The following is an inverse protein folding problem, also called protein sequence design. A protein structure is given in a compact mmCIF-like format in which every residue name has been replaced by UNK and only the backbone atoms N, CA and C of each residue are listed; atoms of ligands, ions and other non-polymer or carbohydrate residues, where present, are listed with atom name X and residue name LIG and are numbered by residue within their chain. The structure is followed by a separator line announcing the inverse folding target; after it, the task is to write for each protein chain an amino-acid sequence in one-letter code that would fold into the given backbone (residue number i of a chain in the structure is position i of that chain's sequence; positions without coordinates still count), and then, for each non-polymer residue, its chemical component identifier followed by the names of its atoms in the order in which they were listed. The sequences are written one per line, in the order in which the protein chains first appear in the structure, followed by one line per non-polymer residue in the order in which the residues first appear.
data_IF_548291592192
#
_entry.id   IF_548291592192
#
_cell.length_a   1.000
_cell.length_b   1.000
_cell.length_c   1.000
_cell.angle_alpha   90.00
_cell.angle_beta   90.00
_cell.angle_gamma   90.00
#
_symmetry.space_group_name_H-M   'P 1'
#
loop_
_entity.id
_entity.type
_entity.pdbx_description
1 polymer ?
#
# COMPACT_ATOMS: atom_id res chain seq x y z
N UNK A 1 2.68 -1.21 -17.56
CA UNK A 1 2.97 -0.09 -17.24
C UNK A 1 3.74 -0.10 -16.07
N UNK A 2 4.56 0.38 -15.75
CA UNK A 2 5.65 1.08 -14.57
C UNK A 2 5.01 2.01 -13.74
N UNK A 3 4.60 2.07 -12.46
CA UNK A 3 3.66 3.12 -11.74
C UNK A 3 5.08 4.07 -11.84
N UNK A 4 6.22 4.64 -11.84
CA UNK A 4 6.89 4.96 -11.93
C UNK A 4 6.88 5.83 -13.08
N UNK A 5 6.61 5.50 -14.55
CA UNK A 5 5.96 6.06 -15.84
C UNK A 5 5.06 6.95 -15.18
N UNK A 6 3.66 6.16 -15.00
CA UNK A 6 2.73 6.80 -14.82
C UNK A 6 2.59 7.94 -13.56
N UNK A 7 3.32 7.83 -12.43
CA UNK A 7 4.24 9.09 -11.36
C UNK A 7 4.51 10.14 -12.00
N UNK A 8 5.28 9.93 -13.06
CA UNK A 8 6.17 10.95 -14.01
C UNK A 8 5.66 11.87 -15.10
N UNK A 9 4.28 11.36 -15.56
CA UNK A 9 3.24 11.73 -16.35
C UNK A 9 2.03 12.52 -15.63
N UNK A 10 1.60 12.01 -14.61
CA UNK A 10 0.49 12.41 -13.79
C UNK A 10 0.71 13.41 -12.79
N UNK A 11 -0.19 14.56 -12.55
CA UNK A 11 0.48 15.29 -11.42
C UNK A 11 0.02 15.32 -10.11
N UNK A 12 -1.27 13.90 -10.29
CA UNK A 12 -1.48 13.01 -8.60
C UNK A 12 -2.36 11.89 -9.01
N UNK A 13 -1.29 10.84 -8.79
CA UNK A 13 -2.02 9.43 -8.73
C UNK A 13 -2.95 9.13 -8.07
N UNK A 14 -4.14 8.43 -8.28
CA UNK A 14 -4.88 7.56 -7.18
C UNK A 14 -4.86 5.98 -7.26
N UNK A 15 -4.66 5.46 -6.09
CA UNK A 15 -4.80 3.99 -6.31
C UNK A 15 -5.50 3.32 -5.11
N UNK A 16 -5.60 2.11 -5.32
CA UNK A 16 -6.83 1.21 -4.44
C UNK A 16 -5.74 -0.16 -3.67
N UNK A 17 -6.24 -0.54 -2.14
CA UNK A 17 -5.58 -1.88 -1.75
C UNK A 17 -6.27 -2.56 -1.48
N UNK A 18 -6.27 -4.03 -2.30
CA UNK A 18 -7.59 -4.77 -1.70
C UNK A 18 -6.55 -6.35 -0.85
N UNK A 19 -6.86 -7.02 -0.20
CA UNK A 19 -6.53 -8.31 0.27
C UNK A 19 -7.05 -9.20 0.19
N UNK A 20 -6.59 -10.35 -0.27
CA UNK A 20 -7.36 -12.17 -0.73
C UNK A 20 -8.64 -12.26 0.41
N UNK A 21 -9.47 -12.49 -0.27
CA UNK A 21 -11.00 -13.02 0.98
C UNK A 21 -10.50 -14.52 1.19
N UNK A 22 -11.17 -15.05 2.31
CA UNK A 22 -10.76 -16.46 2.80
C UNK A 22 -11.92 -17.01 2.53
N UNK A 23 -13.03 -16.86 2.14
CA UNK A 23 -14.14 -17.35 1.72
C UNK A 23 -14.87 -17.06 0.65
N UNK A 24 -15.67 -18.01 -0.24
CA UNK A 24 -16.15 -17.56 -1.32
C UNK A 24 -17.18 -16.67 -1.42
N UNK A 25 -17.89 -15.92 -0.59
CA UNK A 25 -19.18 -14.92 -0.12
C UNK A 25 -18.18 -13.73 -0.29
N UNK A 26 -16.99 -13.40 0.86
CA UNK A 26 -16.66 -12.40 0.52
C UNK A 26 -15.17 -12.31 -0.51
N UNK A 27 -15.09 -13.35 -1.45
CA UNK A 27 -14.86 -13.26 -2.79
C UNK A 27 -15.52 -12.24 -3.75
N UNK A 28 -16.90 -12.96 -3.97
CA UNK A 28 -17.68 -12.52 -4.66
C UNK A 28 -18.28 -10.54 -3.79
N UNK A 29 -18.14 -10.58 -2.98
CA UNK A 29 -18.15 -9.10 -2.44
C UNK A 29 -17.14 -8.21 -2.99
N UNK A 30 -15.86 -8.99 -3.00
CA UNK A 30 -14.31 -8.14 -3.20
C UNK A 30 -14.35 -8.13 -4.93
N UNK A 31 -15.28 -8.75 -5.69
CA UNK A 31 -15.27 -8.69 -7.02
C UNK A 31 -16.38 -7.82 -7.46
N UNK A 32 -17.13 -7.53 -6.86
CA UNK A 32 -18.23 -6.46 -7.06
C UNK A 32 -17.82 -4.73 -6.51
N UNK A 33 -17.37 -4.81 -5.35
CA UNK A 33 -16.11 -3.93 -4.86
C UNK A 33 -14.71 -3.54 -6.03
N UNK A 34 -14.24 -4.34 -6.25
CA UNK A 34 -13.28 -4.05 -7.53
C UNK A 34 -13.62 -3.53 -8.73
N UNK A 35 -15.28 -3.77 -9.60
CA UNK A 35 -15.94 -3.41 -10.23
C UNK A 35 -16.66 -1.35 -10.33
N UNK A 36 -16.98 -1.72 -8.61
CA UNK A 36 -17.10 -0.29 -8.07
C UNK A 36 -16.07 0.50 -8.55
N UNK A 37 -14.96 0.51 -8.17
CA UNK A 37 -13.77 1.00 -8.00
C UNK A 37 -12.99 1.23 -9.11
N UNK A 38 -13.24 -0.05 -10.02
CA UNK A 38 -12.76 0.44 -11.84
C UNK A 38 -13.32 1.23 -12.31
N UNK A 39 -14.73 1.64 -12.30
CA UNK A 39 -15.11 3.14 -12.44
C UNK A 39 -14.61 4.21 -12.37
N UNK A 40 -13.84 4.30 -11.38
CA UNK A 40 -12.96 5.62 -10.95
C UNK A 40 -11.32 5.50 -11.39
N UNK A 41 -11.13 4.56 -13.12
CA UNK A 41 -10.15 4.83 -13.15
C UNK A 41 -8.75 5.02 -12.22
N UNK A 42 -8.84 3.91 -11.24
CA UNK A 42 -7.14 4.09 -10.32
C UNK A 42 -5.91 3.83 -11.50
N UNK A 43 -5.13 4.41 -11.16
CA UNK A 43 -3.65 4.37 -12.04
C UNK A 43 -3.19 2.36 -11.57
N UNK A 44 -3.27 2.38 -10.58
CA UNK A 44 -2.85 0.98 -10.00
C UNK A 44 -3.89 0.72 -8.86
N UNK A 45 -4.18 -1.00 -8.67
CA UNK A 45 -4.27 -1.25 -7.49
C UNK A 45 -3.10 -2.22 -6.95
N UNK A 46 -3.40 -2.13 -5.49
CA UNK A 46 -2.38 -3.19 -5.21
C UNK A 46 -3.42 -4.14 -4.62
N UNK A 47 -2.41 -6.07 -3.76
CA UNK A 47 -2.69 -6.94 -3.28
C UNK A 47 -1.98 -7.30 -2.43
N UNK A 48 -2.78 -7.00 -1.08
CA UNK A 48 -1.87 -7.23 0.29
C UNK A 48 -1.46 -8.93 -0.01
N UNK A 49 0.06 -9.13 0.84
CA UNK A 49 0.43 -10.56 1.16
C UNK A 49 0.23 -10.81 2.32
N UNK A 50 -0.40 -12.18 2.62
CA UNK A 50 -0.29 -12.03 4.20
C UNK A 50 0.43 -13.21 4.84
N UNK A 51 0.37 -12.30 6.02
CA UNK A 51 1.39 -12.52 7.22
C UNK A 51 2.37 -13.84 7.21
N UNK A 52 3.65 -14.25 7.43
CA UNK A 52 4.19 -15.29 6.76
C UNK A 52 3.81 -16.20 5.22
N UNK A 53 3.65 -15.57 4.65
CA UNK A 53 2.63 -16.34 3.26
C UNK A 53 1.50 -17.09 3.31
N UNK A 54 1.23 -17.01 4.25
CA UNK A 54 -0.34 -17.79 4.64
C UNK A 54 -1.59 -17.44 3.60
N UNK A 55 -1.40 -16.50 2.53
CA UNK A 55 -2.17 -16.10 1.68
C UNK A 55 -1.32 -16.10 0.32
N UNK A 56 -0.60 -17.02 0.10
CA UNK A 56 -0.06 -16.71 -0.95
C UNK A 56 -0.44 -17.12 -2.43
N UNK A 57 -1.33 -18.38 -2.28
CA UNK A 57 -1.88 -18.41 -3.70
C UNK A 57 -2.69 -17.82 -4.01
N UNK A 58 -3.48 -17.28 -3.04
CA UNK A 58 -4.92 -16.51 -2.94
C UNK A 58 -4.36 -15.30 -3.17
N UNK A 59 -3.02 -14.99 -3.06
CA UNK A 59 -2.60 -13.32 -3.83
C UNK A 59 -2.30 -13.32 -5.15
N UNK A 60 -1.76 -14.73 -5.67
CA UNK A 60 -1.58 -14.58 -6.58
C UNK A 60 -2.84 -14.80 -7.80
N UNK A 61 -3.44 -15.72 -7.22
CA UNK A 61 -5.19 -15.88 -7.94
C UNK A 61 -6.02 -14.68 -8.19
N UNK A 62 -5.91 -13.65 -6.73
CA UNK A 62 -6.75 -12.32 -7.23
C UNK A 62 -5.60 -11.52 -8.36
N UNK A 63 -4.24 -11.78 -7.95
CA UNK A 63 -3.42 -10.46 -9.07
C UNK A 63 -4.02 -10.41 -10.35
N UNK A 64 -3.72 -12.06 -10.74
CA UNK A 64 -3.76 -12.75 -12.02
C UNK A 64 -5.75 -12.34 -12.46
N UNK A 65 -6.65 -13.06 -11.49
CA UNK A 65 -7.81 -12.15 -11.64
C UNK A 65 -7.93 -10.45 -12.46
N UNK A 66 -8.11 -10.07 -11.29
CA UNK A 66 -7.73 -8.33 -11.54
C UNK A 66 -7.22 -8.22 -12.73
N UNK A 67 -5.67 -8.42 -13.21
CA UNK A 67 -5.33 -8.54 -14.38
C UNK A 67 -5.96 -9.17 -15.94
N UNK A 68 -6.38 -10.21 -15.50
CA UNK A 68 -6.94 -10.89 -16.32
C UNK A 68 -8.55 -10.80 -17.27
N UNK A 69 -9.22 -9.89 -16.21
CA UNK A 69 -10.42 -9.58 -16.21
C UNK A 69 -11.30 -8.14 -16.00
N UNK A 70 -10.48 -7.15 -15.50
CA UNK A 70 -10.00 -5.46 -15.74
C UNK A 70 -9.46 -5.26 -16.45
N UNK A 71 -8.91 -3.74 -16.55
CA UNK A 71 -8.40 -3.01 -17.11
C UNK A 71 -7.36 -2.53 -16.17
N UNK A 72 -7.61 -2.59 -15.06
CA UNK A 72 -6.64 -2.07 -13.67
C UNK A 72 -4.95 -2.70 -13.80
N UNK A 73 -4.35 -2.36 -13.43
CA UNK A 73 -2.72 -2.79 -13.08
C UNK A 73 -2.70 -2.98 -11.74
N UNK A 74 -2.69 -4.59 -11.40
CA UNK A 74 -2.43 -5.17 -9.90
C UNK A 74 -1.00 -5.00 -10.02
N UNK A 75 -0.51 -4.50 -9.00
CA UNK A 75 0.89 -4.21 -7.82
C UNK A 75 0.74 -5.40 -6.63
N UNK A 76 1.32 -7.11 -6.66
CA UNK A 76 1.17 -7.63 -5.47
C UNK A 76 2.16 -7.20 -4.39
N UNK A 77 1.99 -7.40 -3.45
CA UNK A 77 3.09 -7.30 -2.00
C UNK A 77 3.27 -8.89 -1.89
N UNK A 78 5.38 -8.66 -1.60
CA UNK A 78 5.88 -9.52 -1.57
C UNK A 78 6.53 -9.27 -0.46
N UNK A 79 6.99 -10.24 0.63
CA UNK A 79 7.63 -9.95 1.59
C UNK A 79 8.47 -11.06 2.10
N UNK A 80 9.44 -10.23 2.70
CA UNK A 80 11.38 -11.19 3.14
C UNK A 80 10.18 -12.29 3.72
N UNK A 81 9.53 -12.06 4.87
CA UNK A 81 9.47 -13.61 5.95
C UNK A 81 8.91 -14.93 5.20
N UNK A 82 9.84 -15.77 5.92
CA UNK A 82 9.14 -17.17 5.37
C UNK A 82 9.22 -17.94 3.89
N UNK A 83 10.15 -17.21 3.30
CA UNK A 83 10.57 -17.49 1.74
C UNK A 83 12.31 -18.25 1.96
N UNK A 84 12.70 -19.17 1.03
CA UNK A 84 13.64 -19.21 0.32
C UNK A 84 13.77 -17.92 -0.65
N UNK A 85 15.26 -18.03 -1.41
CA UNK A 85 15.45 -17.24 -2.62
C UNK A 85 14.92 -18.04 -3.72
N UNK A 86 15.12 -19.62 -3.77
CA UNK A 86 14.18 -20.15 -4.59
C UNK A 86 12.57 -19.93 -5.26
N UNK A 87 12.19 -19.87 -3.66
CA UNK A 87 10.48 -19.56 -3.43
C UNK A 87 10.15 -17.99 -4.25
N UNK A 88 11.01 -17.17 -3.68
CA UNK A 88 10.73 -15.44 -4.35
C UNK A 88 11.00 -15.80 -5.61
N UNK A 89 11.87 -16.35 -6.25
CA UNK A 89 12.50 -16.32 -7.78
C UNK A 89 11.09 -17.28 -8.82
N UNK A 90 10.57 -17.81 -7.98
CA UNK A 90 9.78 -18.79 -8.55
C UNK A 90 8.13 -17.79 -8.35
N UNK A 91 8.21 -17.36 -7.59
CA UNK A 91 6.94 -16.17 -7.31
C UNK A 91 7.24 -15.43 -8.43
N UNK A 92 8.22 -14.58 -8.69
CA UNK A 92 8.82 -13.79 -9.63
C UNK A 92 8.65 -13.73 -11.03
N UNK A 93 9.13 -15.26 -10.95
CA UNK A 93 9.05 -15.71 -12.78
C UNK A 93 7.40 -15.98 -13.09
N UNK A 94 6.58 -16.73 -12.34
CA UNK A 94 5.46 -16.30 -12.34
C UNK A 94 4.54 -15.25 -12.86
N UNK A 95 4.79 -14.27 -12.15
CA UNK A 95 4.04 -12.73 -12.24
C UNK A 95 4.90 -12.21 -13.57
N UNK A 96 6.61 -12.72 -14.07
CA UNK A 96 7.06 -11.70 -15.10
C UNK A 96 6.55 -13.00 -16.54
N UNK A 97 6.07 -13.95 -16.54
CA UNK A 97 4.75 -14.72 -17.15
C UNK A 97 3.61 -14.41 -17.67
N UNK A 98 3.31 -14.28 -16.71
CA UNK A 98 1.82 -12.72 -16.68
C UNK A 98 1.85 -11.78 -16.98
N UNK A 99 3.32 -11.15 -17.11
CA UNK A 99 3.21 -9.64 -17.30
C UNK A 99 2.90 -9.01 -16.31
N UNK A 100 2.71 -8.82 -15.08
CA UNK A 100 2.52 -8.01 -14.19
C UNK A 100 3.93 -7.09 -14.18
N UNK A 101 3.90 -5.81 -14.15
CA UNK A 101 5.11 -4.50 -14.32
C UNK A 101 5.68 -4.53 -12.88
N UNK A 102 4.56 -4.22 -11.69
CA UNK A 102 5.10 -3.95 -10.37
C UNK A 102 5.16 -4.69 -9.36
N UNK A 103 6.00 -4.94 -8.46
CA UNK A 103 6.05 -5.49 -7.21
C UNK A 103 6.26 -4.32 -5.87
N UNK A 104 5.63 -4.83 -4.63
CA UNK A 104 5.20 -3.92 -3.51
C UNK A 104 6.51 -4.53 -2.53
N UNK A 105 7.67 -4.44 -2.52
CA UNK A 105 8.41 -5.44 -1.74
C UNK A 105 8.76 -4.57 -0.49
N UNK A 106 8.01 -5.70 0.79
CA UNK A 106 7.57 -5.40 2.24
C UNK A 106 8.95 -6.28 3.03
N UNK A 107 8.91 -6.20 4.70
CA UNK A 107 9.80 -6.83 5.27
C UNK A 107 8.42 -7.97 5.55
N UNK A 108 7.26 -7.38 5.91
CA UNK A 108 6.47 -8.57 6.17
C UNK A 108 6.45 -8.85 7.92
N UNK A 109 5.42 -9.16 8.92
CA UNK A 109 5.10 -9.49 9.96
C UNK A 109 5.44 -11.40 10.21
N UNK A 110 6.60 -11.54 11.37
CA UNK A 110 6.64 -12.63 11.89
C UNK A 110 5.33 -13.41 12.27
N UNK A 111 5.51 -14.49 11.57
CA UNK A 111 4.16 -15.75 11.70
C UNK A 111 3.78 -15.90 12.79
N UNK A 112 2.56 -15.51 13.44
CA UNK A 112 2.33 -15.83 15.20
C UNK A 112 1.99 -17.83 15.12
N UNK A 113 3.98 -18.50 14.86
CA UNK A 113 3.43 -19.69 15.16
C UNK A 113 5.05 -19.66 16.41
N UNK A 114 4.71 -20.82 17.18
CA UNK A 114 5.96 -20.81 17.94
C UNK A 114 6.98 -21.78 17.12
N UNK A 115 8.05 -21.30 17.64
CA UNK A 115 9.61 -21.82 16.99
C UNK A 115 10.20 -21.14 15.43
N UNK A 116 9.48 -20.42 15.71
CA UNK A 116 9.63 -19.34 14.58
C UNK A 116 11.00 -18.39 14.85
N UNK A 117 11.99 -18.69 13.58
CA UNK A 117 13.26 -17.96 13.67
C UNK A 117 14.09 -17.26 12.83
N UNK A 118 13.27 -15.66 13.03
CA UNK A 118 13.84 -14.81 12.09
C UNK A 118 14.91 -14.50 11.18
N UNK A 119 15.90 -15.10 12.23
CA UNK A 119 17.42 -15.34 11.66
C UNK A 119 17.47 -16.44 10.16
N UNK A 120 17.06 -17.06 10.10
CA UNK A 120 17.06 -18.46 9.19
C UNK A 120 16.33 -18.03 7.66
N UNK A 121 15.73 -16.54 8.24
CA UNK A 121 14.99 -16.34 6.85
C UNK A 121 15.96 -16.08 5.51
N UNK A 122 15.67 -15.78 4.45
CA UNK A 122 16.50 -15.93 3.35
C UNK A 122 16.56 -14.13 3.42
N UNK A 123 15.66 -13.18 3.31
CA UNK A 123 15.94 -11.83 3.82
C UNK A 123 15.59 -11.26 5.11
N UNK A 124 16.67 -10.66 5.81
CA UNK A 124 16.49 -9.97 6.93
C UNK A 124 15.75 -8.75 7.15
N UNK A 125 15.89 -8.18 5.63
CA UNK A 125 14.89 -6.76 5.32
C UNK A 125 14.32 -6.66 4.39
N UNK A 126 13.63 -5.63 3.93
CA UNK A 126 13.11 -5.52 3.03
C UNK A 126 13.89 -4.59 1.61
N UNK A 127 15.27 -4.17 1.79
CA UNK A 127 16.17 -3.91 1.13
C UNK A 127 16.92 -5.09 0.30
N UNK A 128 17.02 -6.08 1.17
CA UNK A 128 17.96 -7.23 0.69
C UNK A 128 16.46 -7.91 -0.74
N UNK A 129 15.26 -7.52 -0.26
CA UNK A 129 14.38 -8.34 -1.07
C UNK A 129 14.39 -7.23 -2.70
N UNK A 130 14.58 -5.81 -2.30
CA UNK A 130 14.71 -5.11 -3.12
C UNK A 130 15.95 -5.28 -4.33
N UNK A 131 17.24 -5.67 -3.38
CA UNK A 131 18.10 -5.97 -4.07
C UNK A 131 17.90 -7.21 -4.93
N UNK A 132 17.38 -8.46 -4.39
CA UNK A 132 16.97 -9.51 -5.19
C UNK A 132 16.31 -9.07 -6.35
N UNK A 133 14.96 -8.49 -6.29
CA UNK A 133 14.19 -8.17 -7.53
C UNK A 133 15.31 -7.57 -8.57
N UNK A 134 15.51 -6.20 -8.10
CA UNK A 134 16.81 -6.19 -9.15
C UNK A 134 18.17 -6.87 -9.74
N UNK A 135 18.26 -7.95 -8.96
CA UNK A 135 19.00 -8.58 -9.57
C UNK A 135 18.48 -9.75 -10.61
N UNK A 136 17.16 -9.71 -10.44
CA UNK A 136 16.16 -10.64 -11.26
C UNK A 136 15.99 -9.87 -12.57
N UNK A 137 15.53 -8.25 -11.88
CA UNK A 137 15.39 -7.77 -13.29
C UNK A 137 16.35 -7.97 -14.62
N UNK A 138 17.79 -7.69 -13.75
CA UNK A 138 19.38 -7.93 -14.63
C UNK A 138 19.68 -9.08 -15.36
N UNK A 139 18.18 -10.64 -14.55
CA UNK A 139 18.30 -11.43 -15.45
C UNK A 139 17.72 -11.71 -17.02
N UNK A 140 16.95 -10.30 -17.43
CA UNK A 140 16.00 -10.07 -18.21
C UNK A 140 14.76 -11.53 -18.33
N UNK A 141 14.96 -12.62 -17.46
CA UNK A 141 13.43 -13.12 -17.65
C UNK A 141 12.17 -12.46 -17.72
N UNK A 142 12.32 -11.13 -17.08
CA UNK A 142 11.12 -10.27 -17.37
C UNK A 142 10.54 -9.63 -18.63
N UNK A 143 9.56 -9.96 -19.35
CA UNK A 143 9.19 -9.38 -20.52
C UNK A 143 9.89 -8.06 -21.24
N UNK A 144 9.49 -6.93 -20.36
CA UNK A 144 10.03 -5.94 -20.06
C UNK A 144 11.34 -5.10 -19.50
N UNK A 145 12.26 -5.13 -20.46
CA UNK A 145 13.94 -5.47 -20.63
C UNK A 145 14.25 -4.16 -19.31
N UNK A 146 13.73 -3.47 -18.88
CA UNK A 146 13.32 -3.23 -17.16
C UNK A 146 13.21 -3.89 -15.92
N UNK A 147 12.55 -4.88 -16.56
CA UNK A 147 12.14 -5.91 -15.21
C UNK A 147 11.10 -5.39 -14.46
N UNK A 148 11.19 -5.67 -13.11
CA UNK A 148 9.38 -4.83 -12.08
C UNK A 148 9.93 -3.63 -12.31
N UNK A 149 8.69 -2.29 -11.79
CA UNK A 149 8.80 -1.41 -11.18
C UNK A 149 8.85 -1.91 -9.62
N UNK A 150 9.47 -1.21 -8.40
CA UNK A 150 9.81 -1.67 -7.28
C UNK A 150 9.39 -0.52 -6.55
N UNK A 151 7.76 -1.08 -5.30
CA UNK A 151 7.50 0.20 -4.70
C UNK A 151 7.88 -0.35 -3.28
N UNK A 152 8.45 0.41 -2.41
CA UNK A 152 8.49 0.50 -1.05
C UNK A 152 7.71 0.64 0.11
N UNK A 153 7.61 0.18 0.95
CA UNK A 153 6.72 0.99 2.10
C UNK A 153 7.52 2.28 3.10
N UNK A 154 7.02 3.24 3.81
CA UNK A 154 7.66 4.41 3.98
C UNK A 154 6.45 4.87 5.23
N UNK A 155 7.41 4.80 6.52
CA UNK A 155 6.54 5.38 7.86
C UNK A 155 6.90 7.02 8.18
N UNK A 156 5.62 7.68 7.98
CA UNK A 156 5.59 8.75 8.26
C UNK A 156 5.68 9.12 9.80
N UNK A 157 5.22 8.32 10.79
CA UNK A 157 5.31 8.98 11.95
C UNK A 157 6.40 7.76 13.12
N UNK A 158 6.79 6.77 11.81
CA UNK A 158 7.71 6.35 12.86
C UNK A 158 7.08 4.36 12.51
N UNK A 159 8.96 3.37 11.97
CA UNK A 159 8.33 2.14 11.88
C UNK A 159 8.02 1.28 13.55
N UNK A 160 7.12 0.97 14.29
CA UNK A 160 7.18 0.79 15.07
C UNK A 160 8.54 -0.04 16.02
N UNK A 161 8.93 -0.66 15.15
CA UNK A 161 10.11 -1.69 14.93
C UNK A 161 11.55 -0.80 14.87
N UNK A 162 11.54 0.36 14.82
CA UNK A 162 12.72 1.39 14.82
C UNK A 162 12.54 2.21 15.36
N UNK A 163 13.11 2.68 16.82
CA UNK A 163 12.29 3.97 17.79
C UNK A 163 12.32 5.06 17.00
N UNK A 164 14.31 4.93 16.94
CA UNK A 164 14.96 5.86 16.28
C UNK A 164 15.02 6.11 15.06
N UNK A 165 14.04 7.51 14.67
CA UNK A 165 13.48 8.27 13.65
C UNK A 165 14.72 8.54 12.34
N UNK A 166 15.97 8.92 12.69
CA UNK A 166 17.31 8.77 12.30
C UNK A 166 17.45 7.70 11.25
N UNK A 167 17.95 6.60 12.17
CA UNK A 167 18.21 5.05 11.60
C UNK A 167 17.13 4.64 10.62
N UNK A 168 15.63 4.93 11.25
CA UNK A 168 14.54 4.23 10.04
C UNK A 168 14.93 5.22 8.96
N UNK A 169 15.34 6.33 8.83
CA UNK A 169 15.47 7.18 7.26
C UNK A 169 16.77 6.70 6.63
N UNK A 170 17.80 5.95 7.40
CA UNK A 170 19.02 4.89 6.68
C UNK A 170 18.56 4.03 5.93
N UNK A 171 17.01 3.46 6.88
CA UNK A 171 16.91 1.91 6.46
C UNK A 171 15.83 2.21 5.33
N UNK A 172 15.66 3.53 5.14
CA UNK A 172 14.89 3.60 4.01
C UNK A 172 15.53 4.30 2.63
N UNK A 173 16.22 4.69 2.95
CA UNK A 173 17.50 5.27 2.00
C UNK A 173 18.23 3.63 1.42
N UNK A 174 18.59 2.87 2.31
CA UNK A 174 19.01 1.50 1.79
C UNK A 174 18.05 0.81 0.60
N UNK A 175 16.76 0.80 1.14
CA UNK A 175 16.02 0.37 0.04
C UNK A 175 15.82 0.97 -1.35
N UNK A 176 15.93 2.64 -0.89
CA UNK A 176 15.92 3.51 -2.28
C UNK A 176 17.24 2.86 -2.59
N UNK A 177 18.58 3.63 -2.40
CA UNK A 177 19.44 2.76 -3.41
C UNK A 177 19.83 1.41 -3.52
N UNK A 178 19.24 0.31 -3.27
CA UNK A 178 18.44 -0.61 -3.34
C UNK A 178 18.27 -1.11 -5.16
N UNK A 179 17.44 -0.44 -5.00
CA UNK A 179 16.87 -0.25 -6.29
C UNK A 179 15.50 0.20 -6.31
N UNK A 180 14.88 0.68 -5.38
CA UNK A 180 13.31 1.04 -5.13
C UNK A 180 12.66 2.41 -5.80
N UNK A 181 11.10 2.32 -6.72
CA UNK A 181 11.16 3.22 -8.00
C UNK A 181 10.23 4.10 -7.14
N UNK A 182 9.31 3.95 -5.72
CA UNK A 182 8.43 4.76 -5.58
C UNK A 182 8.15 4.13 -3.50
N UNK A 183 7.96 5.25 -3.38
CA UNK A 183 7.28 4.94 -1.63
C UNK A 183 5.83 5.01 -1.42
N UNK A 184 5.39 4.07 -0.86
CA UNK A 184 3.89 3.93 -0.36
C UNK A 184 4.00 4.39 1.00
N UNK A 185 3.48 4.92 1.66
CA UNK A 185 3.31 5.23 3.31
C UNK A 185 2.16 5.04 3.80
N UNK A 186 2.66 3.88 5.22
CA UNK A 186 1.68 3.59 6.33
C UNK A 186 0.86 4.73 6.18
N UNK A 187 -1.05 3.97 6.47
CA UNK A 187 -1.89 4.85 6.89
C UNK A 187 -1.06 6.23 8.10
N UNK A 188 -1.85 7.60 7.98
CA UNK A 188 -1.33 8.57 9.08
C UNK A 188 -3.10 8.85 9.11
N UNK A 189 -3.18 9.78 10.02
CA UNK A 189 -4.93 10.98 10.07
C UNK A 189 -4.37 12.33 10.34
N UNK A 190 -2.79 12.59 10.16
CA UNK A 190 -2.62 14.14 10.23
C UNK A 190 -1.70 14.71 9.03
N UNK A 191 -1.71 15.38 8.02
CA UNK A 191 -1.02 15.71 7.50
C UNK A 191 0.36 15.69 7.56
N UNK A 192 0.67 16.63 8.63
CA UNK A 192 2.14 17.50 9.33
C UNK A 192 2.99 16.08 9.17
N UNK A 193 2.54 14.57 9.55
CA UNK A 193 3.29 13.75 10.04
C UNK A 193 3.75 13.09 8.09
N UNK A 194 2.77 13.28 7.08
CA UNK A 194 3.33 13.01 5.91
C UNK A 194 4.20 14.36 5.44
N UNK A 195 3.83 15.27 5.62
CA UNK A 195 4.93 16.46 4.59
C UNK A 195 6.17 16.95 5.79
N UNK A 196 6.53 16.73 6.77
CA UNK A 196 7.71 16.36 7.52
C UNK A 196 8.03 15.26 6.99
N UNK A 197 7.88 13.78 6.80
CA UNK A 197 8.23 12.58 6.33
C UNK A 197 9.21 12.97 5.27
N UNK A 198 8.45 13.45 4.61
CA UNK A 198 8.32 13.92 2.90
C UNK A 198 9.79 14.79 2.86
N UNK A 199 9.84 15.60 3.39
CA UNK A 199 10.68 17.00 3.90
C UNK A 199 11.90 16.35 4.21
N UNK A 200 12.21 15.59 5.24
CA UNK A 200 13.10 14.65 5.90
C UNK A 200 13.75 13.59 4.86
N UNK A 201 12.61 12.90 4.00
CA UNK A 201 13.04 11.94 2.88
C UNK A 201 14.35 12.95 2.01
N UNK A 202 14.08 14.07 1.78
CA UNK A 202 14.57 14.82 0.71
C UNK A 202 15.75 15.31 1.47
N UNK A 203 15.85 15.92 2.38
CA UNK A 203 16.99 15.93 3.18
C UNK A 203 18.03 14.66 3.25
N UNK A 204 17.59 13.67 3.20
CA UNK A 204 18.41 12.13 3.40
C UNK A 204 18.58 11.45 1.79
N UNK A 205 18.57 12.98 0.64
CA UNK A 205 18.57 12.51 -0.57
C UNK A 205 17.89 11.36 -0.99
N UNK A 206 16.57 10.83 -0.55
CA UNK A 206 15.72 10.27 -1.05
C UNK A 206 14.18 11.28 -2.22
N UNK A 207 14.67 10.98 -3.46
CA UNK A 207 14.16 11.74 -4.22
C UNK A 207 13.57 11.16 -5.29
N UNK A 208 12.79 9.65 -5.07
CA UNK A 208 11.31 8.94 -5.34
C UNK A 208 10.12 9.51 -5.18
N UNK A 209 9.30 8.81 -5.73
CA UNK A 209 8.05 9.87 -5.44
C UNK A 209 7.33 8.85 -4.25
N UNK A 210 6.73 9.80 -3.29
CA UNK A 210 5.91 9.24 -2.43
C UNK A 210 4.45 9.76 -2.13
N UNK A 211 4.01 8.43 -2.00
CA UNK A 211 2.58 8.22 -2.41
C UNK A 211 1.53 8.49 -0.99
N UNK A 212 1.01 8.79 -1.16
CA UNK A 212 0.34 8.85 0.61
C UNK A 212 -0.78 7.87 0.65
N UNK A 213 -0.55 7.04 2.09
CA UNK A 213 -1.45 6.26 2.46
C UNK A 213 -2.81 6.48 3.35
N UNK A 214 -4.04 6.32 2.79
CA UNK A 214 -5.35 7.01 3.22
C UNK A 214 -5.78 5.95 3.65
N UNK A 215 -6.76 6.09 5.16
CA UNK A 215 -7.54 4.51 5.62
C UNK A 215 -8.93 5.78 6.10
N UNK A 216 -10.09 5.56 5.21
CA UNK A 216 -10.78 5.94 5.94
C UNK A 216 -11.71 5.49 7.22
N UNK A 217 -12.13 6.13 8.41
CA UNK A 217 -12.36 5.32 9.06
C UNK A 217 -14.23 5.64 8.96
N UNK A 218 -14.42 3.98 8.69
CA UNK A 218 -15.88 3.49 8.77
C UNK A 218 -16.70 2.65 10.19
N UNK A 219 -16.08 2.61 10.77
CA UNK A 219 -16.50 2.12 12.18
C UNK A 219 -15.63 1.91 13.48
N UNK A 220 -16.40 2.21 14.50
CA UNK A 220 -14.86 2.25 15.31
C UNK A 220 -14.61 1.24 15.90
N UNK A 221 -15.19 0.08 15.55
CA UNK A 221 -14.48 -1.47 16.12
C UNK A 221 -13.30 -1.77 14.79
N UNK A 222 -13.38 -1.35 14.13
CA UNK A 222 -12.73 -1.00 12.35
C UNK A 222 -10.95 -0.48 13.00
N UNK A 223 -11.35 0.84 13.51
CA UNK A 223 -10.40 2.03 14.06
C UNK A 223 -9.57 1.52 15.27
N UNK A 224 -10.11 0.32 16.38
CA UNK A 224 -9.75 -0.01 17.55
C UNK A 224 -8.89 -0.87 16.73
N UNK A 225 -9.28 -2.16 16.02
CA UNK A 225 -8.67 -3.22 15.13
C UNK A 225 -7.59 -2.32 14.53
N UNK A 226 -7.31 -1.51 14.16
CA UNK A 226 -6.49 -0.80 12.75
C UNK A 226 -5.21 -0.15 14.07
N UNK A 227 -6.16 0.24 15.21
CA UNK A 227 -4.68 1.08 15.96
C UNK A 227 -3.98 -0.59 16.37
N UNK A 228 -4.16 -1.62 16.60
CA UNK A 228 -3.65 -2.84 17.44
C UNK A 228 -2.99 -3.00 15.84
N UNK A 229 -2.97 -2.66 14.54
CA UNK A 229 -2.59 -3.91 13.98
C UNK A 229 -1.38 -2.53 13.03
N UNK A 230 -1.22 -1.51 13.19
CA UNK A 230 -0.64 -0.02 13.28
C UNK A 230 0.01 0.44 13.96
N UNK A 231 0.27 -0.55 15.07
CA UNK A 231 1.39 -0.37 16.21
C UNK A 231 1.99 1.88 15.93
N UNK A 232 1.82 2.58 16.55
CA UNK A 232 2.59 4.01 16.26
C UNK A 232 1.74 4.95 15.99
N UNK A 233 0.30 4.27 14.76
CA UNK A 233 -0.69 5.23 14.29
C UNK A 233 -0.89 6.57 15.06
N UNK A 234 -0.89 7.57 15.09
CA UNK A 234 -1.86 8.72 16.08
C UNK A 234 -3.13 9.02 15.19
N UNK A 235 -4.00 9.21 16.48
CA UNK A 235 -5.07 9.37 16.28
C UNK A 235 -5.59 10.48 16.58
N UNK A 236 -5.21 11.76 16.27
CA UNK A 236 -5.35 13.46 16.22
C UNK A 236 -6.63 13.45 17.09
N UNK A 237 -6.69 14.42 18.34
CA UNK A 237 -7.64 14.57 19.43
C UNK A 237 -8.64 15.25 18.18
N UNK A 238 -8.61 16.10 17.05
CA UNK A 238 -9.40 16.67 16.92
C UNK A 238 -10.95 15.31 16.12
N UNK A 239 -9.72 14.23 15.62
CA UNK A 239 -10.62 13.01 14.46
C UNK A 239 -11.35 11.97 16.15
N UNK A 240 -10.51 12.22 17.43
CA UNK A 240 -11.29 11.43 18.00
C UNK A 240 -12.63 12.06 18.98
N UNK A 241 -12.57 13.78 18.56
CA UNK A 241 -13.45 14.50 19.54
C UNK A 241 -14.64 14.23 18.62
N UNK A 242 -14.06 14.63 17.33
CA UNK A 242 -15.59 13.94 15.99
C UNK A 242 -16.22 12.65 16.06
N UNK A 243 -15.52 11.64 16.64
CA UNK A 243 -15.96 10.62 16.48
C UNK A 243 -16.72 9.51 17.48
N UNK A 244 -16.33 10.52 18.41
CA UNK A 244 -16.87 10.39 20.24
C UNK A 244 -18.08 11.41 19.98
N UNK A 245 -18.65 12.73 19.46
CA UNK A 245 -19.81 12.84 19.22
C UNK A 245 -21.45 11.80 18.43
N UNK A 246 -20.43 10.85 17.51
CA UNK A 246 -21.01 10.31 16.56
C UNK A 246 -21.11 8.97 17.29
N UNK A 247 -20.37 8.38 18.06
CA UNK A 247 -20.18 6.88 18.58
C UNK A 247 -21.05 6.12 18.55
N UNK A 248 -22.62 6.62 19.05
CA UNK A 248 -23.80 6.09 19.21
C UNK A 248 -24.46 5.37 18.13
N UNK A 249 -24.22 6.31 17.18
CA UNK A 249 -24.79 6.37 15.79
C UNK A 249 -23.90 5.60 14.70
N UNK A 250 -23.71 4.17 14.27
CA UNK A 250 -22.57 3.74 13.01
C UNK A 250 -22.53 4.38 11.73
N UNK A 251 -23.74 4.85 11.33
CA UNK A 251 -23.78 5.68 10.35
C UNK A 251 -23.26 7.64 10.13
N UNK A 252 -23.20 7.95 11.24
CA UNK A 252 -22.92 8.83 11.83
C UNK A 252 -21.08 8.66 11.96
N UNK A 253 -20.70 7.84 12.56
CA UNK A 253 -19.34 7.53 12.83
C UNK A 253 -18.44 7.33 11.32
N UNK A 254 -19.51 6.77 10.46
CA UNK A 254 -18.83 6.41 8.71
C UNK A 254 -19.09 7.85 8.14
N UNK A 255 -20.10 8.45 8.24
CA UNK A 255 -20.49 10.31 7.48
C UNK A 255 -19.01 11.15 8.46
N UNK A 256 -18.75 10.75 9.58
CA UNK A 256 -17.69 11.35 10.42
C UNK A 256 -16.02 11.06 9.51
N UNK A 257 -15.72 9.85 9.62
CA UNK A 257 -14.72 9.34 8.62
C UNK A 257 -14.49 9.51 7.52
N UNK A 258 -15.55 9.59 6.30
CA UNK A 258 -15.47 10.05 5.24
C UNK A 258 -15.28 11.29 5.07
N UNK A 259 -15.84 12.60 5.94
CA UNK A 259 -15.57 13.29 5.79
C UNK A 259 -14.35 14.24 6.19
N UNK A 260 -13.89 13.33 7.22
CA UNK A 260 -12.19 13.49 7.92
C UNK A 260 -11.27 13.57 6.80
N UNK A 261 -11.10 11.89 6.21
CA UNK A 261 -10.52 11.31 5.20
C UNK A 261 -10.38 12.64 4.02
N UNK A 262 -11.88 13.11 3.73
CA UNK A 262 -12.47 14.14 2.38
C UNK A 262 -11.25 14.98 2.70
N UNK A 263 -11.08 15.66 3.93
CA UNK A 263 -10.81 16.65 3.95
C UNK A 263 -9.50 17.05 3.93
N UNK A 264 -8.66 15.36 4.09
CA UNK A 264 -7.35 14.87 4.57
C UNK A 264 -7.00 14.95 3.34
N UNK A 265 -7.45 14.34 2.14
CA UNK A 265 -7.29 14.52 0.75
C UNK A 265 -7.04 15.47 0.21
N UNK A 266 -8.09 16.60 0.48
CA UNK A 266 -8.25 18.14 -0.13
C UNK A 266 -6.92 18.37 0.07
N UNK A 267 -6.42 18.56 1.28
CA UNK A 267 -5.53 19.19 1.79
C UNK A 267 -3.96 18.58 1.08
N UNK A 268 -4.31 17.49 1.10
CA UNK A 268 -2.87 16.97 0.47
C UNK A 268 -2.55 17.15 -1.04
N UNK A 269 -3.53 17.44 -1.97
CA UNK A 269 -3.65 17.43 -3.45
C UNK A 269 -3.30 19.06 -3.38
N UNK A 270 -3.99 20.23 -1.78
CA UNK A 270 -3.19 21.74 -2.38
C UNK A 270 -1.78 21.18 -1.97
N UNK A 271 -1.03 20.45 -1.36
CA UNK A 271 0.27 20.26 -0.79
C UNK A 271 0.97 19.68 -2.22
N UNK A 272 -0.03 19.33 -3.44
CA UNK A 272 1.13 18.48 -4.66
C UNK A 272 1.57 17.54 -4.06
N UNK A 273 0.99 16.31 -3.71
CA UNK A 273 1.89 15.12 -3.18
C UNK A 273 1.42 14.36 -4.90
N UNK A 274 2.43 13.24 -4.92
CA UNK A 274 2.67 12.53 -6.31
C UNK A 274 1.64 11.47 -6.30
N UNK A 275 0.89 11.13 -5.02
CA UNK A 275 -0.34 10.08 -5.35
C UNK A 275 -1.12 9.76 -4.13
N UNK A 276 -2.05 9.58 -4.25
CA UNK A 276 -3.04 8.81 -2.74
C UNK A 276 -3.56 7.54 -2.92
N UNK A 277 -3.16 6.58 -1.89
CA UNK A 277 -3.51 5.42 -2.20
C UNK A 277 -4.46 4.87 -1.04
N UNK A 278 -5.56 4.80 -1.28
CA UNK A 278 -6.65 4.25 -0.68
C UNK A 278 -6.55 2.67 0.21
N UNK A 279 -6.25 2.59 1.45
CA UNK A 279 -6.63 1.28 1.84
C UNK A 279 -7.91 1.16 2.17
N UNK A 280 -8.68 0.30 1.16
CA UNK A 280 -10.65 -0.15 1.56
C UNK A 280 -10.83 -1.17 1.96
N UNK A 281 -10.23 -1.90 2.47
CA UNK A 281 -10.45 -2.80 3.07
C UNK A 281 -11.58 -3.46 2.67
N UNK A 282 -11.59 -4.21 1.50
CA UNK A 282 -12.42 -4.61 0.30
C UNK A 282 -13.90 -3.76 0.27
N UNK A 283 -14.23 -2.74 0.34
CA UNK A 283 -15.00 -1.81 0.80
C UNK A 283 -14.87 -0.48 -0.25
N UNK A 284 -15.96 -0.61 -1.47
CA UNK A 284 -16.10 0.58 -2.09
C UNK A 284 -16.37 1.83 -1.74
N UNK A 285 -17.55 1.64 -0.81
CA UNK A 285 -18.46 3.17 -0.63
C UNK A 285 -18.10 4.11 0.16
N UNK A 286 -16.65 4.59 0.83
CA UNK A 286 -16.25 5.61 1.43
C UNK A 286 -15.17 5.82 0.73
N UNK A 287 -14.52 4.95 -0.11
CA UNK A 287 -13.75 5.35 -1.10
C UNK A 287 -14.65 6.22 -1.91
N UNK A 288 -15.72 5.62 -2.77
CA UNK A 288 -16.30 6.26 -3.89
C UNK A 288 -16.61 7.51 -3.02
N UNK A 289 -17.24 7.76 -2.11
CA UNK A 289 -17.68 9.11 -1.44
C UNK A 289 -16.83 10.39 -1.76
N UNK A 290 -15.60 10.01 -0.97
CA UNK A 290 -14.43 10.65 -1.26
C UNK A 290 -13.84 11.05 -2.40
N UNK A 291 -14.09 10.36 -3.21
CA UNK A 291 -13.62 10.85 -4.94
C UNK A 291 -14.76 11.71 -5.53
N UNK A 292 -16.00 11.77 -4.82
CA UNK A 292 -17.34 12.37 -5.15
C UNK A 292 -17.49 13.45 -4.76
N UNK A 293 -16.64 13.83 -3.28
CA UNK A 293 -16.84 14.79 -2.83
C UNK A 293 -15.78 16.01 -3.26
N UNK A 294 -14.75 15.49 -3.97
CA UNK A 294 -13.00 16.02 -4.56
C UNK A 294 -13.47 16.28 -5.45
N UNK A 295 -14.52 15.72 -6.38
CA UNK A 295 -14.84 16.19 -7.85
C UNK A 295 -13.39 15.55 -8.66
N UNK A 296 -13.41 14.52 -8.10
CA UNK A 296 -12.24 14.20 -9.42
C UNK A 296 -12.47 12.95 -10.12
N UNK A 297 -13.66 12.67 -10.11
CA UNK A 297 -14.40 11.89 -11.60
C UNK A 297 -14.46 12.75 -12.72
N UNK A 298 -14.65 13.87 -12.53
CA UNK A 298 -14.60 14.86 -13.86
C UNK A 298 -13.52 14.97 -14.47
N UNK A 299 -12.06 14.76 -13.89
CA UNK A 299 -11.20 15.34 -14.23
C UNK A 299 -10.18 14.12 -15.30
N UNK A 300 -10.30 12.73 -15.22
CA UNK A 300 -10.22 11.51 -15.97
C UNK A 300 -11.41 10.98 -17.41
N UNK A 301 -12.13 11.98 -17.50
CA UNK A 301 -13.36 11.74 -18.94
C UNK A 301 -12.86 12.37 -19.84
#
# INVERSE_FOLDING_TARGET
MHIEDTLRESETTFSFEFFPPKTPEASENLYQTIRELEAYRPDFVSVTYGAGGSTRDLTHDLVLRIKRTTSLNPVPHLTCVCHSEAEIESILTRYAEEGVGNILALAGDPPVREGYDRSKDAFQHAADLVSFISRFNASGKHADPRGFGIGVAGFPEGHPGTPNRLLEMDYLKAKVDAGANYIVTQLFFDNRDFLDFRDRCSLAGINIPIIAGIMPITSLGGMRRMAELAAGARFPAKLLRALQRGQNDPAAVERIGVHYATEQCADLLENNVRGIHFYTLNRSDATRRIFDNLGLRSVKA
#
